data_IF_987897928915
#
_entry.id   IF_987897928915
#
_cell.length_a   1.000
_cell.length_b   1.000
_cell.length_c   1.000
_cell.angle_alpha   90.00
_cell.angle_beta   90.00
_cell.angle_gamma   90.00
#
_symmetry.space_group_name_H-M   'P 1'
#
loop_
_entity.id
_entity.type
_entity.pdbx_description
1 polymer ?
#
# COMPACT_ATOMS: atom_id res chain seq x y z
N UNK A 1 -43.30 -9.69 -46.88
CA UNK A 1 -43.15 -8.64 -46.06
C UNK A 1 -43.54 -9.77 -44.53
N UNK A 2 -42.26 -9.22 -44.09
CA UNK A 2 -42.10 -9.87 -42.10
C UNK A 2 -40.97 -10.94 -42.37
N UNK A 3 -39.79 -9.91 -42.48
CA UNK A 3 -38.97 -10.67 -41.58
C UNK A 3 -38.96 -10.75 -39.78
N UNK A 4 -38.14 -11.70 -39.32
CA UNK A 4 -38.05 -11.65 -38.54
C UNK A 4 -36.75 -12.79 -37.97
N UNK A 5 -35.70 -12.10 -37.38
CA UNK A 5 -34.43 -12.29 -36.64
C UNK A 5 -34.92 -12.56 -35.46
N UNK A 6 -34.28 -13.78 -34.58
CA UNK A 6 -34.42 -14.41 -33.34
C UNK A 6 -33.16 -14.06 -33.18
N UNK A 7 -32.65 -13.41 -32.62
CA UNK A 7 -31.54 -13.13 -31.69
C UNK A 7 -31.28 -13.83 -30.33
N UNK A 8 -30.45 -15.16 -30.08
CA UNK A 8 -30.58 -15.74 -29.38
C UNK A 8 -29.79 -15.06 -28.80
N UNK A 9 -30.47 -14.51 -27.30
CA UNK A 9 -29.12 -14.18 -26.52
C UNK A 9 -28.78 -15.19 -25.01
N UNK A 10 -27.47 -15.23 -25.07
CA UNK A 10 -26.57 -15.97 -23.72
C UNK A 10 -26.70 -15.10 -22.69
N UNK A 11 -26.97 -15.75 -21.88
CA UNK A 11 -27.40 -15.31 -20.71
C UNK A 11 -26.16 -15.94 -19.90
N UNK A 12 -24.79 -15.37 -19.53
CA UNK A 12 -24.33 -15.84 -18.42
C UNK A 12 -24.44 -16.22 -16.87
N UNK A 13 -24.89 -16.74 -16.38
CA UNK A 13 -25.24 -16.92 -14.99
C UNK A 13 -23.53 -16.97 -14.50
N UNK A 14 -23.05 -16.04 -13.82
CA UNK A 14 -22.15 -16.18 -12.84
C UNK A 14 -22.71 -16.27 -11.73
N UNK A 15 -23.10 -18.07 -11.10
CA UNK A 15 -23.19 -18.18 -9.86
C UNK A 15 -21.71 -17.51 -8.82
N UNK A 16 -21.75 -16.11 -7.79
CA UNK A 16 -21.40 -16.08 -6.60
C UNK A 16 -20.98 -17.20 -5.30
N UNK A 17 -20.57 -18.17 -5.50
CA UNK A 17 -20.13 -18.94 -4.23
C UNK A 17 -19.76 -18.03 -3.24
N UNK A 18 -20.29 -17.54 -2.07
CA UNK A 18 -19.72 -16.81 -0.99
C UNK A 18 -19.12 -17.94 -0.15
N UNK A 19 -17.90 -17.93 0.31
CA UNK A 19 -16.74 -18.85 0.80
C UNK A 19 -17.35 -17.91 2.44
N UNK A 20 -18.39 -18.66 3.21
CA UNK A 20 -18.53 -18.02 4.49
C UNK A 20 -17.17 -18.37 5.30
N UNK A 21 -16.83 -17.46 5.55
CA UNK A 21 -16.12 -17.24 6.62
C UNK A 21 -16.78 -16.79 7.53
N UNK A 22 -16.20 -16.92 9.50
CA UNK A 22 -16.40 -16.70 10.61
C UNK A 22 -17.18 -15.14 10.41
N UNK A 23 -18.50 -15.10 10.89
CA UNK A 23 -19.39 -14.09 11.38
C UNK A 23 -18.74 -13.07 12.52
N UNK A 24 -18.87 -12.10 11.63
CA UNK A 24 -18.16 -10.56 12.80
C UNK A 24 -17.42 -9.63 11.47
N UNK A 25 -17.67 -9.84 10.32
CA UNK A 25 -16.66 -9.31 9.16
C UNK A 25 -17.94 -8.67 8.18
N UNK A 26 -19.36 -8.03 8.45
CA UNK A 26 -19.91 -8.29 7.78
C UNK A 26 -20.06 -6.51 7.74
N UNK A 27 -19.82 -5.13 8.08
CA UNK A 27 -19.71 -4.49 7.56
C UNK A 27 -18.29 -4.39 6.55
N UNK A 28 -19.02 -4.23 5.20
CA UNK A 28 -18.32 -3.76 4.34
C UNK A 28 -18.29 -2.25 4.45
N UNK A 29 -17.20 -1.86 4.42
CA UNK A 29 -17.28 -0.33 4.46
C UNK A 29 -17.23 0.11 3.35
N UNK A 30 -18.74 0.91 3.24
CA UNK A 30 -19.44 1.77 2.28
C UNK A 30 -18.27 2.30 1.76
N UNK A 31 -17.37 1.74 0.95
CA UNK A 31 -15.90 2.32 0.73
C UNK A 31 -16.20 3.28 -0.84
N UNK A 32 -17.48 4.92 -0.23
CA UNK A 32 -17.08 5.66 -1.09
C UNK A 32 -15.68 6.12 -1.35
N UNK A 33 -15.31 5.72 -2.35
CA UNK A 33 -13.93 6.33 -2.68
C UNK A 33 -14.06 7.59 -2.64
N UNK A 34 -13.83 8.60 -1.88
CA UNK A 34 -14.24 9.64 -0.83
C UNK A 34 -12.54 10.65 -1.63
N UNK A 35 -12.23 10.72 -2.24
CA UNK A 35 -10.76 11.70 -2.99
C UNK A 35 -9.83 11.85 -2.54
N UNK A 36 -9.14 10.59 -3.58
CA UNK A 36 -7.10 10.72 -3.42
C UNK A 36 -7.55 12.04 -3.90
N UNK A 37 -6.90 13.04 -3.04
CA UNK A 37 -6.40 14.26 -3.36
C UNK A 37 -5.28 13.98 -4.28
N UNK A 38 -4.87 14.34 -5.48
CA UNK A 38 -4.24 13.40 -6.10
C UNK A 38 -2.43 13.35 -5.82
N UNK A 39 -2.16 12.42 -5.36
CA UNK A 39 -1.19 11.94 -4.92
C UNK A 39 -0.49 11.65 -5.98
N UNK A 40 0.80 12.54 -5.91
CA UNK A 40 1.93 12.23 -7.67
C UNK A 40 1.36 10.80 -7.64
N UNK A 41 2.46 10.34 -9.02
CA UNK A 41 2.41 8.88 -8.92
C UNK A 41 3.38 8.36 -8.30
N UNK A 42 3.25 6.72 -7.85
CA UNK A 42 4.67 6.57 -7.16
C UNK A 42 5.54 6.56 -7.21
N UNK A 43 6.99 6.86 -6.61
CA UNK A 43 8.20 7.29 -7.19
C UNK A 43 8.81 6.68 -6.35
N UNK A 44 9.97 6.08 -7.43
CA UNK A 44 11.01 5.14 -6.58
C UNK A 44 12.45 5.15 -6.93
N UNK A 45 13.26 5.36 -6.96
CA UNK A 45 14.87 5.32 -7.83
C UNK A 45 16.03 4.11 -6.58
N UNK A 46 16.51 3.16 -7.08
CA UNK A 46 17.63 2.61 -6.42
C UNK A 46 18.62 2.53 -7.27
N UNK A 47 19.66 2.95 -7.16
CA UNK A 47 21.13 3.05 -7.57
C UNK A 47 21.65 2.21 -6.40
N UNK A 48 23.24 1.93 -7.33
CA UNK A 48 24.35 1.65 -6.29
C UNK A 48 25.36 2.81 -6.82
N UNK A 49 25.80 3.11 -5.46
CA UNK A 49 26.63 4.30 -5.05
C UNK A 49 27.73 3.96 -4.30
N UNK A 50 29.21 3.81 -4.84
CA UNK A 50 30.03 3.64 -3.51
C UNK A 50 30.13 2.43 -2.81
N UNK A 51 29.61 1.48 -3.35
CA UNK A 51 29.39 -0.05 -2.09
C UNK A 51 28.13 0.46 -1.55
N UNK A 52 27.05 1.44 -1.79
CA UNK A 52 25.84 1.10 -1.32
C UNK A 52 24.98 1.27 -1.89
N UNK A 53 23.78 0.63 -2.01
CA UNK A 53 22.37 0.78 -2.36
C UNK A 53 21.61 1.98 -1.83
N UNK A 54 21.64 3.01 -2.78
CA UNK A 54 20.99 4.25 -2.17
C UNK A 54 19.22 4.26 -2.99
N UNK A 55 18.10 4.51 -1.92
CA UNK A 55 16.93 4.49 -2.74
C UNK A 55 16.35 5.53 -1.97
N UNK A 56 15.86 6.48 -3.18
CA UNK A 56 14.44 7.87 -2.87
C UNK A 56 13.79 7.15 -3.54
N UNK A 57 12.96 7.45 -2.63
CA UNK A 57 11.35 7.58 -2.92
C UNK A 57 10.11 8.58 -2.24
N UNK A 58 9.36 8.64 -2.91
CA UNK A 58 8.04 9.60 -2.49
C UNK A 58 7.07 8.69 -1.45
N UNK A 59 6.92 7.40 -0.57
CA UNK A 59 6.27 6.83 0.04
C UNK A 59 4.73 6.66 -0.07
N UNK A 60 4.09 7.05 -1.92
CA UNK A 60 2.89 7.39 -2.36
C UNK A 60 2.75 5.73 -2.77
N UNK A 61 2.27 4.90 -2.38
CA UNK A 61 1.30 3.57 -2.22
C UNK A 61 0.97 3.21 -3.98
N UNK A 62 1.38 2.28 -4.67
CA UNK A 62 0.80 1.61 -6.34
C UNK A 62 -0.30 1.47 -6.09
N UNK A 63 -1.53 1.37 -5.09
CA UNK A 63 -2.90 1.01 -4.95
C UNK A 63 -3.53 1.89 -4.55
N UNK A 64 -5.06 2.19 -4.72
CA UNK A 64 -5.99 3.10 -4.14
C UNK A 64 -5.88 3.08 -2.66
N UNK A 65 -5.61 3.95 -1.61
CA UNK A 65 -6.07 4.17 -0.73
C UNK A 65 -7.33 4.88 -0.02
N UNK A 66 -7.26 4.55 1.28
CA UNK A 66 -8.76 5.04 2.04
C UNK A 66 -8.52 6.64 1.93
N UNK A 67 -9.65 6.77 2.92
CA UNK A 67 -10.10 8.29 3.03
C UNK A 67 -9.13 8.80 3.95
N UNK A 68 -8.61 10.13 3.83
CA UNK A 68 -7.90 10.97 4.57
C UNK A 68 -7.99 12.37 4.08
N UNK A 69 -8.02 13.11 5.08
CA UNK A 69 -8.23 12.78 6.49
C UNK A 69 -9.44 11.87 7.16
N UNK A 70 -9.85 11.02 7.70
CA UNK A 70 -10.80 10.18 8.22
C UNK A 70 -10.99 10.20 10.09
N UNK A 71 -11.36 9.20 10.31
CA UNK A 71 -11.76 9.02 11.38
C UNK A 71 -10.40 8.08 12.48
N UNK A 72 -10.07 8.79 12.99
CA UNK A 72 -8.84 8.21 13.85
C UNK A 72 -7.75 8.82 13.22
N UNK A 73 -8.03 9.47 12.08
CA UNK A 73 -6.24 9.75 11.82
C UNK A 73 -6.64 11.50 10.99
N UNK A 74 -6.86 12.55 11.55
CA UNK A 74 -7.29 13.28 11.32
C UNK A 74 -6.18 14.57 9.99
N UNK A 75 -5.19 13.68 9.51
CA UNK A 75 -3.94 14.66 8.81
C UNK A 75 -4.63 13.91 7.75
N UNK A 76 -3.96 14.65 6.25
CA UNK A 76 -3.96 14.34 4.40
C UNK A 76 -3.31 13.54 4.54
N UNK A 77 -3.43 12.43 3.79
CA UNK A 77 -1.82 12.17 3.18
C UNK A 77 -1.09 13.28 2.15
N UNK A 78 0.13 12.57 1.82
CA UNK A 78 0.99 13.62 1.09
C UNK A 78 2.15 13.03 0.96
N UNK A 79 2.89 12.98 -0.53
CA UNK A 79 4.22 12.40 -0.56
C UNK A 79 5.01 13.00 0.07
N UNK A 80 6.22 12.50 0.32
CA UNK A 80 7.20 12.65 1.58
C UNK A 80 8.75 12.64 0.57
N UNK A 81 9.82 13.17 1.19
CA UNK A 81 11.01 12.80 0.56
C UNK A 81 11.68 11.68 1.24
N UNK A 82 12.01 10.73 0.78
CA UNK A 82 12.72 9.51 1.73
C UNK A 82 14.01 9.24 0.92
N UNK A 83 15.15 9.18 1.70
CA UNK A 83 16.64 8.65 1.12
C UNK A 83 17.08 7.82 2.35
N UNK A 84 17.22 6.38 1.48
CA UNK A 84 17.74 5.27 1.96
C UNK A 84 18.90 5.05 1.64
N UNK A 85 19.53 4.22 2.86
CA UNK A 85 21.10 3.75 2.19
C UNK A 85 21.75 2.38 2.92
N UNK A 86 21.97 1.38 2.44
CA UNK A 86 21.91 0.30 2.80
C UNK A 86 23.47 -0.10 2.38
N UNK A 87 24.24 -0.61 2.81
CA UNK A 87 25.57 -1.59 1.79
C UNK A 87 25.09 -2.62 1.21
N UNK A 88 26.07 -2.58 -0.06
CA UNK A 88 25.55 -3.95 -0.88
C UNK A 88 25.96 -5.12 -0.21
N UNK A 89 27.13 -4.96 1.01
CA UNK A 89 27.63 -6.53 1.31
C UNK A 89 27.56 -6.46 2.59
N UNK A 90 26.38 -5.96 3.42
CA UNK A 90 26.18 -6.50 4.53
C UNK A 90 26.68 -6.93 5.64
N UNK A 91 27.19 -6.64 6.77
CA UNK A 91 28.00 -7.88 7.83
C UNK A 91 27.13 -8.10 8.84
N UNK A 92 26.92 -9.15 9.40
CA UNK A 92 26.66 -9.31 11.14
C UNK A 92 27.56 -8.68 11.63
N UNK A 93 26.36 -7.84 12.56
CA UNK A 93 27.01 -7.32 13.90
C UNK A 93 27.48 -8.27 14.90
N UNK A 94 28.56 -8.19 15.94
CA UNK A 94 28.93 -9.19 16.86
C UNK A 94 27.87 -9.08 18.16
N UNK A 95 27.40 -7.96 18.06
CA UNK A 95 26.01 -8.03 19.27
C UNK A 95 24.82 -7.40 18.16
N UNK A 96 23.92 -7.35 19.18
CA UNK A 96 22.54 -6.86 18.33
C UNK A 96 22.80 -5.27 18.56
N UNK A 97 21.99 -4.50 17.34
CA UNK A 97 22.05 -3.40 17.43
C UNK A 97 20.32 -3.41 17.64
N UNK A 98 20.16 -2.47 19.17
CA UNK A 98 19.18 -2.19 19.79
C UNK A 98 18.17 -1.03 18.75
N UNK A 99 17.19 -2.43 18.46
CA UNK A 99 16.36 -1.00 17.51
C UNK A 99 15.56 0.01 17.82
N UNK A 100 15.66 1.52 17.44
CA UNK A 100 15.16 2.44 17.56
C UNK A 100 13.73 3.02 16.94
N UNK A 101 12.91 3.88 17.34
CA UNK A 101 11.75 4.18 16.48
C UNK A 101 11.97 5.11 14.74
N UNK A 102 12.07 3.97 14.29
CA UNK A 102 12.65 4.00 12.87
C UNK A 102 12.45 3.34 11.94
N UNK A 103 12.33 3.88 10.47
CA UNK A 103 11.95 2.75 9.27
C UNK A 103 12.91 1.50 9.23
N UNK A 104 12.95 0.66 9.50
CA UNK A 104 13.23 -0.63 9.28
C UNK A 104 13.49 -1.46 7.33
N UNK A 105 13.00 -0.71 6.89
CA UNK A 105 13.06 -0.97 5.29
C UNK A 105 12.40 -0.56 4.79
N UNK A 106 12.18 -0.22 3.12
CA UNK A 106 11.78 0.06 2.54
C UNK A 106 11.04 -1.26 1.13
N UNK A 107 10.06 -0.73 0.87
CA UNK A 107 9.33 -1.77 -0.06
C UNK A 107 10.09 -1.34 -1.41
N UNK A 108 9.95 -2.39 -2.38
CA UNK A 108 9.96 -2.02 -3.79
C UNK A 108 10.05 -1.12 -4.89
N UNK A 109 8.36 -0.74 -4.25
CA UNK A 109 7.62 0.49 -4.77
C UNK A 109 7.74 1.66 -3.77
N UNK A 110 8.72 1.63 -3.35
CA UNK A 110 9.03 2.94 -2.18
C UNK A 110 8.79 3.45 -0.80
N UNK A 111 7.64 2.42 -0.69
CA UNK A 111 7.00 2.59 0.63
C UNK A 111 7.70 2.20 1.79
N UNK A 112 8.10 3.00 3.38
CA UNK A 112 8.49 2.81 3.82
C UNK A 112 7.95 1.86 4.77
N UNK A 113 8.40 0.63 5.67
CA UNK A 113 8.07 -0.36 6.81
C UNK A 113 8.93 0.46 8.04
N UNK A 114 7.88 1.77 8.54
CA UNK A 114 7.95 2.28 9.71
C UNK A 114 7.15 1.59 10.91
N UNK A 115 8.38 1.07 12.42
CA UNK A 115 7.34 0.65 13.52
C UNK A 115 6.98 1.67 14.63
N UNK A 116 8.13 2.84 14.33
CA UNK A 116 7.97 3.79 14.94
C UNK A 116 6.29 4.96 15.13
N UNK A 117 5.34 4.85 14.12
CA UNK A 117 4.52 5.09 14.22
C UNK A 117 3.39 4.38 15.28
N UNK A 118 1.86 4.82 14.82
CA UNK A 118 1.12 4.81 16.13
C UNK A 118 0.51 3.63 16.00
N UNK A 119 1.09 2.41 15.31
CA UNK A 119 1.25 0.93 15.47
C UNK A 119 2.05 0.57 16.80
N UNK A 120 2.35 0.83 17.59
CA UNK A 120 3.27 0.27 18.41
C UNK A 120 2.67 -0.04 19.63
N UNK A 121 3.33 -1.34 20.31
CA UNK A 121 2.38 -2.11 21.10
C UNK A 121 2.13 -1.22 22.77
N UNK A 122 0.96 -1.07 23.06
CA UNK A 122 0.93 -0.19 24.17
C UNK A 122 1.16 0.98 24.19
N UNK A 123 0.90 1.90 22.95
CA UNK A 123 0.99 3.47 22.63
C UNK A 123 -0.01 4.52 23.35
#
# INVERSE_FOLDING_TARGET
>A
MKSILVTLGMVLVFINRSAWGHPGHEADPDTSAGAASSLPAPQVSITEEGGYRVIKANGVPNHEIGQFPGPGCPNPVSAQSYSFRMPLHPKTNATFTKLKQQAIGVAVNGVPFDPGTAEYWKN
#
